data_IF_701345206847
#
_entry.id   IF_701345206847
#
_cell.length_a   1.000
_cell.length_b   1.000
_cell.length_c   1.000
_cell.angle_alpha   90.00
_cell.angle_beta   90.00
_cell.angle_gamma   90.00
#
_symmetry.space_group_name_H-M   'P 1'
#
loop_
_entity.id
_entity.type
_entity.pdbx_description
1 polymer ?
#
# COMPACT_ATOMS: atom_id res chain seq x y z
N UNK A 1 -20.19 -40.31 73.17
CA UNK A 1 -19.47 -39.02 74.03
C UNK A 1 -20.01 -38.00 72.51
N UNK A 2 -20.81 -37.73 72.28
CA UNK A 2 -21.74 -36.07 72.32
C UNK A 2 -20.08 -35.06 71.98
N UNK A 3 -20.37 -34.41 71.23
CA UNK A 3 -21.98 -33.49 70.57
C UNK A 3 -21.32 -33.09 69.40
N UNK A 4 -22.60 -32.64 68.17
CA UNK A 4 -22.41 -31.66 67.32
C UNK A 4 -23.49 -30.31 68.44
N UNK A 5 -23.55 -29.39 68.19
CA UNK A 5 -24.18 -28.36 67.45
C UNK A 5 -23.89 -27.18 66.17
N UNK A 6 -24.55 -27.39 65.03
CA UNK A 6 -25.42 -26.29 64.44
C UNK A 6 -25.25 -24.90 64.95
N UNK A 7 -24.99 -24.18 64.72
CA UNK A 7 -25.71 -22.91 64.01
C UNK A 7 -25.65 -22.22 62.73
N UNK A 8 -26.84 -22.15 62.26
CA UNK A 8 -27.30 -21.07 61.17
C UNK A 8 -27.78 -20.00 61.52
N UNK A 9 -27.64 -18.59 61.07
CA UNK A 9 -28.45 -17.85 60.83
C UNK A 9 -27.64 -16.64 60.07
N UNK A 10 -28.42 -16.45 59.06
CA UNK A 10 -28.16 -15.20 58.51
C UNK A 10 -27.94 -14.10 58.65
N UNK A 11 -27.05 -13.19 58.18
CA UNK A 11 -27.60 -11.56 57.68
C UNK A 11 -27.26 -11.38 56.62
N UNK A 12 -28.23 -10.76 55.76
CA UNK A 12 -28.00 -10.38 54.32
C UNK A 12 -28.13 -8.82 54.70
N UNK A 13 -27.45 -7.84 54.44
CA UNK A 13 -27.40 -6.34 53.76
C UNK A 13 -26.77 -5.83 53.13
N UNK A 14 -27.42 -6.05 51.30
CA UNK A 14 -26.51 -5.36 50.08
C UNK A 14 -25.94 -4.25 51.09
N UNK A 15 -24.69 -3.95 50.34
CA UNK A 15 -24.30 -2.54 49.26
C UNK A 15 -23.39 -2.89 47.96
N UNK A 16 -24.38 -2.99 47.13
CA UNK A 16 -23.68 -2.88 45.68
C UNK A 16 -22.16 -2.15 45.11
N UNK A 17 -21.52 -3.16 44.83
CA UNK A 17 -20.15 -2.93 44.06
C UNK A 17 -20.36 -2.95 43.04
N UNK A 18 -20.87 -2.48 41.87
CA UNK A 18 -20.74 -2.49 40.51
C UNK A 18 -19.82 -2.56 39.95
N UNK A 19 -19.08 -3.78 39.53
CA UNK A 19 -17.69 -3.36 38.40
C UNK A 19 -18.67 -2.95 37.43
N UNK A 20 -18.29 -1.40 36.94
CA UNK A 20 -18.14 -0.88 35.61
C UNK A 20 -17.35 -1.63 34.75
N UNK A 21 -17.89 -2.64 34.03
CA UNK A 21 -17.37 -2.94 32.76
C UNK A 21 -16.56 -2.22 31.59
N UNK A 22 -15.69 -1.96 31.47
CA UNK A 22 -15.64 -1.02 30.20
C UNK A 22 -15.98 -1.84 28.89
N UNK A 23 -17.51 -2.07 29.03
CA UNK A 23 -17.55 -2.63 27.40
C UNK A 23 -17.43 -1.68 26.02
N UNK A 24 -16.34 -1.40 25.82
CA UNK A 24 -16.06 -0.59 24.45
C UNK A 24 -15.00 -1.58 23.65
N UNK A 25 -15.82 -1.82 22.55
CA UNK A 25 -15.50 -2.49 21.56
C UNK A 25 -14.29 -2.83 21.54
N UNK A 26 -13.59 -4.64 22.17
CA UNK A 26 -11.90 -4.76 21.84
C UNK A 26 -11.91 -5.01 20.12
N UNK A 27 -13.31 -5.78 19.88
CA UNK A 27 -13.60 -6.26 18.37
C UNK A 27 -13.11 -4.77 17.06
N UNK A 28 -13.52 -3.87 17.92
CA UNK A 28 -13.13 -2.07 16.93
C UNK A 28 -11.29 -2.30 16.95
N UNK A 29 -10.86 -2.65 18.58
CA UNK A 29 -9.84 -1.52 18.76
C UNK A 29 -8.72 -2.79 18.06
N UNK A 30 -8.78 -3.89 17.92
CA UNK A 30 -7.90 -4.82 17.22
C UNK A 30 -8.25 -4.71 15.70
N UNK A 31 -9.45 -4.70 15.20
CA UNK A 31 -8.96 -4.80 14.08
C UNK A 31 -8.63 -3.13 13.30
N UNK A 32 -8.74 -2.14 14.19
CA UNK A 32 -7.98 -1.35 14.03
C UNK A 32 -6.90 -1.31 14.07
N UNK A 33 -6.20 -1.93 15.01
CA UNK A 33 -3.96 -2.08 15.18
C UNK A 33 -3.65 -2.71 13.80
N UNK A 34 -4.84 -3.36 13.12
CA UNK A 34 -4.29 -4.06 12.44
C UNK A 34 -3.96 -3.70 11.03
N UNK A 35 -4.72 -2.23 10.74
CA UNK A 35 -4.95 -1.93 9.48
C UNK A 35 -4.23 -0.38 9.05
N UNK A 36 -3.24 0.41 10.13
CA UNK A 36 -3.05 2.16 10.00
C UNK A 36 -1.53 1.54 9.20
N UNK A 37 -1.08 2.73 8.74
CA UNK A 37 -0.20 2.90 7.78
C UNK A 37 1.06 3.14 8.54
N UNK A 38 2.28 2.52 8.69
CA UNK A 38 3.59 3.10 9.02
C UNK A 38 4.50 3.27 7.95
N UNK A 39 4.70 4.28 7.23
CA UNK A 39 5.74 4.64 6.02
C UNK A 39 7.09 4.73 6.69
N UNK A 40 7.37 5.01 8.09
CA UNK A 40 8.39 4.95 9.08
C UNK A 40 9.05 3.31 9.02
N UNK A 41 8.38 2.20 8.95
CA UNK A 41 8.60 0.91 9.02
C UNK A 41 8.19 0.12 7.62
N UNK A 42 8.06 0.91 6.90
CA UNK A 42 7.56 0.83 5.26
C UNK A 42 6.83 -0.23 5.25
N UNK A 43 5.66 -0.29 6.50
CA UNK A 43 4.51 -1.00 6.08
C UNK A 43 3.04 -0.53 5.87
N UNK A 44 2.40 -0.96 4.87
CA UNK A 44 1.51 -0.09 4.29
C UNK A 44 0.17 -1.64 4.30
N UNK A 45 -0.55 -1.93 5.10
CA UNK A 45 -1.60 -2.66 5.21
C UNK A 45 -3.06 -2.57 3.93
N UNK A 46 -2.99 -3.29 2.80
CA UNK A 46 -3.96 -3.15 1.40
C UNK A 46 -3.89 -2.53 0.79
N UNK A 47 -2.32 -2.00 0.62
CA UNK A 47 -1.84 -0.27 -0.15
C UNK A 47 -1.59 -1.52 -1.52
N UNK A 48 -1.88 -0.62 -2.13
CA UNK A 48 -0.76 -0.52 -3.78
C UNK A 48 0.02 0.48 -3.34
N UNK A 49 1.56 0.37 -3.51
CA UNK A 49 2.32 1.65 -3.45
C UNK A 49 3.26 1.84 -4.48
N UNK A 50 3.94 2.90 -4.61
CA UNK A 50 4.61 3.45 -6.11
C UNK A 50 5.58 4.24 -5.49
N UNK A 51 6.92 4.38 -6.16
CA UNK A 51 8.05 5.07 -6.32
C UNK A 51 8.75 5.55 -7.26
N UNK A 52 9.71 6.78 -7.69
CA UNK A 52 9.90 7.21 -8.65
C UNK A 52 11.03 6.09 -9.38
N UNK A 53 10.96 6.02 -10.47
CA UNK A 53 11.91 5.43 -11.32
C UNK A 53 12.87 6.55 -11.64
N UNK A 54 14.15 6.25 -10.97
CA UNK A 54 15.44 7.22 -11.68
C UNK A 54 15.90 7.54 -12.93
N UNK A 55 15.97 8.86 -13.44
CA UNK A 55 15.46 9.33 -14.85
C UNK A 55 14.56 9.25 -15.61
N UNK A 56 13.73 7.95 -15.34
CA UNK A 56 12.19 8.19 -16.59
C UNK A 56 11.26 9.10 -16.00
N UNK A 57 10.98 8.78 -14.78
CA UNK A 57 9.82 9.23 -14.01
C UNK A 57 10.45 10.72 -13.96
N UNK A 58 11.42 11.24 -14.33
CA UNK A 58 12.04 12.59 -14.55
C UNK A 58 11.43 13.35 -16.41
N UNK A 59 11.43 12.41 -16.70
CA UNK A 59 10.82 12.72 -17.83
C UNK A 59 9.15 13.04 -17.98
N UNK A 60 8.98 11.69 -17.25
CA UNK A 60 7.19 11.46 -17.28
C UNK A 60 6.77 11.17 -15.37
N UNK A 61 6.47 12.46 -14.84
CA UNK A 61 6.52 12.18 -13.29
C UNK A 61 5.22 10.94 -13.28
N UNK A 62 4.45 10.52 -13.69
CA UNK A 62 3.39 9.85 -13.93
C UNK A 62 3.34 8.87 -13.86
N UNK A 63 5.08 7.82 -14.50
CA UNK A 63 5.72 6.72 -14.80
C UNK A 63 6.04 6.82 -13.52
N UNK A 64 6.50 5.28 -12.74
CA UNK A 64 6.93 5.05 -11.53
C UNK A 64 7.10 3.63 -11.78
N UNK A 65 7.43 3.30 -10.46
CA UNK A 65 6.99 1.91 -10.19
C UNK A 65 6.27 1.16 -9.34
N UNK A 66 5.74 0.16 -9.10
CA UNK A 66 4.68 -0.23 -8.38
C UNK A 66 4.79 -1.40 -7.65
N UNK A 67 3.83 -1.34 -6.26
CA UNK A 67 3.79 -2.48 -5.76
C UNK A 67 2.76 -3.03 -5.04
N UNK A 68 1.97 -4.23 -4.50
CA UNK A 68 0.89 -4.49 -3.78
C UNK A 68 1.11 -5.00 -2.51
N UNK A 69 0.68 -4.67 -1.33
CA UNK A 69 1.16 -5.02 0.09
C UNK A 69 0.17 -6.03 0.65
N UNK A 70 0.60 -6.53 1.63
CA UNK A 70 -0.06 -7.61 2.13
C UNK A 70 -1.21 -6.94 3.24
N UNK A 71 -1.93 -8.32 3.80
CA UNK A 71 -2.47 -7.64 5.07
C UNK A 71 -1.69 -7.27 6.31
N UNK A 72 -0.64 -7.65 6.31
CA UNK A 72 0.38 -7.33 6.87
C UNK A 72 1.38 -6.08 7.03
N UNK A 73 0.99 -5.34 5.87
CA UNK A 73 1.52 -3.95 4.92
C UNK A 73 3.11 -4.54 4.27
N UNK A 74 3.48 -5.65 4.11
CA UNK A 74 4.50 -6.31 3.72
C UNK A 74 4.69 -5.90 2.22
N UNK A 75 5.54 -5.45 1.44
CA UNK A 75 5.29 -4.70 0.00
C UNK A 75 6.09 -6.18 -0.86
N UNK A 76 4.78 -6.40 -2.19
CA UNK A 76 5.68 -7.14 -2.87
C UNK A 76 5.68 -6.26 -4.43
N UNK A 77 6.97 -6.11 -5.00
CA UNK A 77 6.90 -5.57 -6.07
C UNK A 77 7.99 -6.41 -7.24
N UNK A 78 7.64 -6.55 -8.16
CA UNK A 78 8.36 -7.28 -9.17
C UNK A 78 9.56 -6.40 -9.80
N UNK A 79 10.44 -6.47 -8.90
CA UNK A 79 11.59 -5.69 -9.01
C UNK A 79 12.67 -6.00 -10.01
N UNK A 80 12.89 -7.21 -10.82
CA UNK A 80 13.42 -7.22 -11.92
C UNK A 80 13.03 -8.69 -12.68
N UNK A 81 13.89 -9.37 -13.28
CA UNK A 81 13.45 -10.48 -13.88
C UNK A 81 13.77 -11.68 -13.02
N UNK A 82 12.46 -12.92 -13.13
CA UNK A 82 12.94 -13.59 -11.73
C UNK A 82 12.79 -13.40 -10.24
N UNK A 83 12.20 -12.05 -10.05
CA UNK A 83 12.79 -11.01 -8.69
C UNK A 83 11.59 -10.56 -8.39
N UNK A 84 10.70 -10.95 -7.21
CA UNK A 84 9.66 -10.22 -6.79
C UNK A 84 10.29 -9.93 -5.27
N UNK A 85 10.59 -8.86 -4.67
CA UNK A 85 10.77 -8.55 -3.86
C UNK A 85 10.23 -7.92 -2.87
N UNK A 86 10.52 -8.85 -1.62
CA UNK A 86 9.33 -8.08 -0.15
C UNK A 86 10.13 -7.61 1.11
N UNK A 87 9.68 -6.34 1.08
CA UNK A 87 9.75 -5.44 2.03
C UNK A 87 10.23 -4.48 2.04
N UNK A 88 10.80 -4.37 0.63
CA UNK A 88 11.49 -3.11 0.08
C UNK A 88 11.18 -3.07 -1.33
N UNK A 89 10.93 -1.70 -1.82
CA UNK A 89 10.72 -1.41 -3.24
C UNK A 89 11.92 -1.32 -4.12
N UNK A 90 12.26 -1.89 -5.75
CA UNK A 90 13.34 -1.82 -6.05
C UNK A 90 14.14 -0.38 -6.57
N UNK A 91 13.04 0.59 -6.05
CA UNK A 91 13.59 2.12 -6.53
C UNK A 91 13.51 2.94 -5.22
N UNK A 92 13.74 2.12 -4.47
CA UNK A 92 13.96 2.88 -3.04
C UNK A 92 12.10 2.86 -2.51
N UNK A 93 12.14 3.33 -0.71
CA UNK A 93 10.83 3.65 -0.66
C UNK A 93 9.69 4.30 -1.28
N UNK A 94 8.28 3.88 -1.23
CA UNK A 94 7.46 4.50 -1.47
C UNK A 94 7.36 5.89 -1.27
N UNK A 95 7.18 6.65 -2.32
CA UNK A 95 6.78 7.63 -2.18
C UNK A 95 4.81 8.29 -2.14
N UNK A 96 4.49 7.30 -3.01
CA UNK A 96 2.84 7.21 -2.73
C UNK A 96 2.30 6.27 -2.14
N UNK A 97 0.74 6.09 -1.72
CA UNK A 97 0.47 4.49 -1.44
C UNK A 97 -1.19 4.59 -2.13
N UNK A 98 -1.90 3.63 -2.04
CA UNK A 98 -3.37 4.11 -2.61
C UNK A 98 -4.12 3.19 -1.92
N UNK A 99 -4.81 3.23 -0.75
CA UNK A 99 -5.27 2.23 0.45
C UNK A 99 -6.45 1.48 -0.50
N UNK A 100 -6.69 0.02 -0.22
CA UNK A 100 -8.03 -0.23 -1.04
C UNK A 100 -8.60 -1.20 0.17
N UNK A 101 -9.60 -1.47 -0.01
CA UNK A 101 -10.49 -2.08 0.61
C UNK A 101 -11.07 -3.46 0.52
N UNK A 102 -10.16 -4.43 1.58
CA UNK A 102 -9.99 -5.72 1.70
C UNK A 102 -11.50 -6.38 1.70
N UNK A 103 -12.33 -5.98 2.20
CA UNK A 103 -13.47 -6.32 1.59
C UNK A 103 -13.97 -6.82 0.05
N UNK A 104 -13.15 -6.16 -0.81
CA UNK A 104 -13.95 -5.96 -1.97
C UNK A 104 -13.46 -7.31 -2.92
N UNK A 105 -12.21 -7.53 -2.19
CA UNK A 105 -11.67 -9.03 -2.71
C UNK A 105 -12.29 -10.18 -2.44
N UNK A 106 -12.22 -10.83 -3.31
CA UNK A 106 -12.99 -12.13 -3.34
C UNK A 106 -12.43 -13.25 -1.97
N UNK A 107 -13.22 -13.72 -0.63
CA UNK A 107 -12.62 -14.27 0.31
C UNK A 107 -12.24 -13.42 1.36
N UNK A 108 -12.07 -11.42 1.12
CA UNK A 108 -11.85 -10.88 2.05
C UNK A 108 -10.54 -11.04 1.91
N UNK A 109 -9.75 -10.41 3.32
CA UNK A 109 -8.18 -10.46 4.01
C UNK A 109 -7.20 -11.35 3.58
N UNK A 110 -8.20 -13.11 3.49
CA UNK A 110 -7.74 -13.92 3.56
C UNK A 110 -7.40 -14.20 1.91
N UNK A 111 -7.96 -14.12 1.09
CA UNK A 111 -7.65 -14.09 -0.68
C UNK A 111 -7.42 -12.96 -1.13
N UNK A 112 -7.26 -11.85 -0.56
CA UNK A 112 -6.16 -10.98 -1.16
C UNK A 112 -4.70 -11.40 -0.58
N UNK A 113 -4.44 -11.65 0.79
CA UNK A 113 -3.01 -12.59 0.78
C UNK A 113 -2.30 -13.76 -0.41
N UNK A 114 -3.42 -14.74 -0.55
CA UNK A 114 -3.59 -15.55 -1.09
C UNK A 114 -3.21 -15.27 -2.53
N UNK A 115 -3.77 -14.39 -3.20
CA UNK A 115 -3.69 -13.99 -4.14
C UNK A 115 -2.43 -12.82 -4.78
N UNK A 116 -1.81 -12.16 -3.93
CA UNK A 116 -0.96 -11.52 -3.70
C UNK A 116 0.60 -12.51 -3.66
N UNK A 117 0.47 -13.90 -2.86
CA UNK A 117 1.23 -15.01 -2.93
C UNK A 117 1.07 -15.40 -4.55
N UNK A 118 0.16 -15.79 -5.30
CA UNK A 118 0.10 -16.25 -6.31
C UNK A 118 0.64 -15.78 -7.32
N UNK A 119 0.28 -14.64 -7.68
CA UNK A 119 0.68 -13.65 -9.03
C UNK A 119 2.38 -13.48 -8.39
N UNK A 120 2.65 -13.12 -7.06
CA UNK A 120 4.36 -13.39 -7.06
C UNK A 120 5.28 -14.80 -7.73
N UNK A 121 4.42 -15.57 -6.87
CA UNK A 121 4.93 -17.23 -7.89
C UNK A 121 5.14 -17.18 -9.52
N UNK A 122 4.08 -16.46 -9.82
CA UNK A 122 3.97 -16.32 -11.45
C UNK A 122 4.83 -15.55 -11.57
N UNK A 123 5.21 -14.40 -10.59
CA UNK A 123 5.91 -13.37 -11.56
C UNK A 123 7.54 -13.65 -11.48
N UNK A 124 7.87 -15.00 -10.54
CA UNK A 124 9.01 -15.29 -9.86
C UNK A 124 9.94 -15.94 -11.23
N UNK A 125 8.31 -16.38 -12.08
CA UNK A 125 9.16 -17.69 -13.36
C UNK A 125 9.37 -16.58 -14.39
N UNK A 126 8.76 -15.02 -14.21
CA UNK A 126 8.54 -14.14 -15.88
C UNK A 126 9.76 -13.37 -16.06
N UNK A 127 9.68 -13.24 -16.90
CA UNK A 127 11.41 -12.63 -17.53
C UNK A 127 11.05 -10.76 -17.54
N UNK A 128 11.34 -9.74 -16.48
CA UNK A 128 11.16 -8.34 -16.72
C UNK A 128 11.32 -7.99 -18.02
N UNK A 129 10.27 -7.38 -18.79
CA UNK A 129 9.77 -6.10 -19.64
C UNK A 129 9.40 -4.84 -19.23
N UNK A 130 10.51 -3.94 -19.29
CA UNK A 130 10.28 -3.03 -18.79
C UNK A 130 8.58 -2.06 -19.00
N UNK A 131 8.39 -2.32 -20.61
CA UNK A 131 7.11 -1.64 -20.95
C UNK A 131 5.66 -2.68 -21.09
N UNK A 132 5.70 -4.19 -20.80
CA UNK A 132 4.81 -5.41 -21.58
C UNK A 132 4.07 -6.35 -20.22
N UNK A 133 4.84 -6.79 -19.73
CA UNK A 133 5.26 -7.51 -17.93
C UNK A 133 6.27 -7.16 -17.32
N UNK A 134 5.51 -6.23 -16.23
CA UNK A 134 6.78 -5.04 -15.48
C UNK A 134 6.04 -5.39 -14.05
N UNK A 135 5.93 -4.21 -12.98
CA UNK A 135 5.48 -4.30 -12.01
C UNK A 135 4.13 -4.02 -12.04
N UNK A 136 3.69 -3.13 -12.66
CA UNK A 136 1.98 -2.77 -12.88
C UNK A 136 1.77 -3.97 -13.09
N UNK A 137 1.91 -5.20 -14.05
CA UNK A 137 1.16 -5.70 -14.73
C UNK A 137 1.34 -7.05 -13.45
N UNK A 138 1.96 -7.56 -12.29
CA UNK A 138 2.32 -8.31 -11.23
C UNK A 138 1.10 -7.61 -10.70
N UNK A 139 0.99 -6.53 -9.92
CA UNK A 139 -0.02 -5.78 -9.33
C UNK A 139 -1.67 -6.25 -9.98
N UNK A 140 -1.62 -5.90 -11.38
CA UNK A 140 -2.60 -6.23 -12.08
C UNK A 140 -3.29 -7.95 -11.69
N UNK A 141 -2.41 -8.76 -11.64
CA UNK A 141 -2.49 -10.23 -12.15
C UNK A 141 -3.04 -10.19 -10.39
N UNK A 142 -2.32 -9.83 -9.44
CA UNK A 142 -2.50 -9.68 -8.03
C UNK A 142 -4.49 -9.79 -7.80
N UNK A 143 -5.01 -8.50 -8.56
CA UNK A 143 -5.85 -7.31 -8.48
C UNK A 143 -7.18 -8.67 -9.11
N UNK A 144 -6.57 -9.58 -10.05
CA UNK A 144 -7.11 -10.05 -11.17
C UNK A 144 -7.66 -11.38 -10.33
N UNK A 145 -6.78 -12.16 -9.78
CA UNK A 145 -6.78 -13.20 -9.04
C UNK A 145 -7.68 -13.48 -7.80
N UNK A 146 -7.20 -11.90 -7.06
CA UNK A 146 -8.65 -11.62 -5.86
C UNK A 146 -10.31 -11.21 -6.25
N UNK A 147 -10.29 -11.59 -7.81
CA UNK A 147 -11.37 -10.45 -8.41
C UNK A 147 -11.59 -9.07 -7.84
N UNK A 148 -10.69 -8.52 -7.22
CA UNK A 148 -10.91 -7.07 -6.98
C UNK A 148 -12.02 -6.20 -7.72
N UNK A 149 -12.99 -5.96 -6.43
CA UNK A 149 -14.56 -5.26 -7.02
C UNK A 149 -15.16 -6.20 -8.02
N UNK A 150 -15.24 -7.21 -7.94
CA UNK A 150 -15.96 -8.69 -8.83
C UNK A 150 -15.29 -8.14 -10.24
N UNK A 151 -14.16 -7.79 -10.22
CA UNK A 151 -13.66 -7.90 -12.05
C UNK A 151 -12.09 -8.54 -11.79
N UNK A 152 -12.14 -9.20 -13.49
CA UNK A 152 -10.96 -9.94 -13.62
C UNK A 152 -10.23 -9.30 -14.66
N UNK A 153 -10.52 -8.02 -14.80
CA UNK A 153 -9.90 -6.87 -16.28
C UNK A 153 -9.14 -5.84 -15.63
N UNK A 154 -8.78 -5.84 -14.83
CA UNK A 154 -7.52 -5.18 -14.12
C UNK A 154 -6.40 -5.01 -14.91
N UNK A 155 -5.36 -3.98 -15.69
CA UNK A 155 -4.32 -3.69 -16.20
C UNK A 155 -3.62 -2.88 -16.23
N UNK A 156 -2.38 -2.75 -16.22
CA UNK A 156 -1.40 -1.83 -15.84
C UNK A 156 -1.33 -0.51 -16.36
N UNK A 157 -2.42 -0.01 -17.44
CA UNK A 157 -2.63 0.51 -17.93
C UNK A 157 -3.26 1.73 -16.73
N UNK A 158 -4.83 0.60 -16.62
CA UNK A 158 -5.71 1.28 -15.57
C UNK A 158 -5.03 1.26 -14.19
N UNK A 159 -4.37 0.66 -13.64
CA UNK A 159 -3.64 0.78 -12.66
C UNK A 159 -2.47 2.69 -12.98
N UNK A 160 -1.89 2.55 -13.34
CA UNK A 160 -0.92 3.24 -13.68
C UNK A 160 -1.74 4.63 -13.32
N UNK A 161 -3.13 4.81 -14.31
CA UNK A 161 -4.18 5.85 -14.29
C UNK A 161 -4.50 6.61 -13.04
N UNK A 162 -5.18 4.87 -12.01
CA UNK A 162 -5.64 4.97 -10.65
C UNK A 162 -5.02 5.48 -9.96
N UNK A 163 -3.54 4.88 -9.63
CA UNK A 163 -2.21 5.34 -8.63
C UNK A 163 -2.22 7.00 -8.78
N UNK A 164 -2.28 7.77 -10.08
CA UNK A 164 -2.09 9.07 -10.11
C UNK A 164 -3.06 9.56 -9.82
N UNK A 165 -4.59 9.21 -9.74
CA UNK A 165 -5.44 10.02 -9.40
C UNK A 165 -5.64 9.76 -7.88
N UNK A 166 -5.69 8.58 -7.45
CA UNK A 166 -6.07 8.37 -5.54
C UNK A 166 -4.75 7.91 -4.83
N UNK A 167 -3.45 8.21 -5.45
CA UNK A 167 -2.20 7.56 -4.43
C UNK A 167 -2.42 9.35 -3.34
N UNK A 168 -2.04 8.83 -2.65
CA UNK A 168 -1.41 9.68 -1.25
C UNK A 168 0.13 9.16 -1.00
N UNK A 169 0.55 10.73 -1.38
CA UNK A 169 2.02 10.84 -0.79
C UNK A 169 2.55 10.74 0.50
N UNK A 170 3.44 9.90 0.73
CA UNK A 170 3.08 9.75 2.49
C UNK A 170 4.48 10.70 3.34
N UNK A 171 4.30 11.39 2.02
CA UNK A 171 4.97 12.93 3.08
C UNK A 171 5.61 14.32 2.03
N UNK A 172 5.14 15.36 2.38
CA UNK A 172 5.41 16.66 1.93
C UNK A 172 6.77 16.15 0.91
N UNK A 173 8.14 15.89 1.85
CA UNK A 173 9.06 15.58 1.15
C UNK A 173 9.46 14.17 -0.22
N UNK A 174 8.12 13.46 0.25
CA UNK A 174 7.71 12.26 -1.02
C UNK A 174 7.31 12.88 -2.59
N UNK A 175 6.43 14.11 -1.70
CA UNK A 175 6.05 14.80 -3.23
C UNK A 175 7.16 16.00 -3.84
N UNK A 176 7.87 16.51 -2.67
CA UNK A 176 9.05 17.54 -3.73
C UNK A 176 9.95 15.88 -4.44
N UNK A 177 10.47 15.06 -3.96
CA UNK A 177 11.67 14.26 -4.73
C UNK A 177 10.71 13.50 -5.58
N UNK A 178 9.34 13.17 -6.21
CA UNK A 178 8.65 12.83 -7.28
C UNK A 178 8.41 13.86 -8.33
N UNK A 179 8.36 15.42 -8.00
CA UNK A 179 8.35 16.34 -8.96
C UNK A 179 9.23 17.49 -9.41
N UNK A 180 10.26 17.74 -8.29
CA UNK A 180 11.33 18.40 -8.18
C UNK A 180 12.29 18.23 -9.55
N UNK A 181 12.96 17.04 -9.89
CA UNK A 181 13.58 16.91 -11.33
C UNK A 181 13.01 16.69 -12.48
N UNK A 182 11.86 16.51 -12.42
CA UNK A 182 10.98 17.35 -13.72
C UNK A 182 10.69 18.16 -13.97
N UNK A 183 10.08 18.99 -12.91
CA UNK A 183 10.36 20.77 -12.86
C UNK A 183 11.60 21.49 -13.21
N UNK A 184 12.79 21.13 -12.65
CA UNK A 184 14.02 21.40 -12.66
C UNK A 184 14.48 21.02 -14.44
N UNK A 185 14.45 20.29 -14.91
CA UNK A 185 14.29 19.67 -16.24
C UNK A 185 13.62 20.58 -17.27
N UNK A 186 12.29 20.24 -17.02
CA UNK A 186 11.43 21.43 -17.76
C UNK A 186 12.11 23.23 -17.62
N UNK A 187 11.95 23.34 -16.31
CA UNK A 187 12.59 24.92 -16.53
C UNK A 187 14.12 25.17 -17.18
N UNK A 188 14.95 23.75 -17.09
CA UNK A 188 16.11 24.64 -18.45
C UNK A 188 16.27 24.26 -19.78
N UNK A 189 14.60 23.06 -20.09
CA UNK A 189 14.76 23.21 -21.37
C UNK A 189 13.99 24.61 -21.97
N UNK A 190 13.04 25.14 -20.79
CA UNK A 190 12.66 26.25 -21.19
C UNK A 190 13.60 27.75 -21.66
N UNK A 191 13.78 27.75 -20.48
CA UNK A 191 15.55 28.31 -20.39
C UNK A 191 16.18 28.60 -21.88
N UNK A 192 16.61 27.45 -22.00
CA UNK A 192 17.17 27.19 -23.39
C UNK A 192 16.66 27.57 -24.80
N UNK A 193 15.22 27.20 -24.72
CA UNK A 193 14.54 27.31 -26.18
C UNK A 193 14.86 29.00 -25.98
N UNK A 194 14.11 30.15 -24.58
CA UNK A 194 14.03 30.86 -24.91
C UNK A 194 15.45 31.64 -25.14
N UNK A 195 16.23 31.55 -24.66
CA UNK A 195 17.60 31.48 -24.96
C UNK A 195 18.06 31.22 -26.42
N UNK A 196 17.89 30.54 -27.17
CA UNK A 196 17.93 30.35 -28.68
C UNK A 196 16.93 31.32 -29.81
N UNK A 197 15.80 31.13 -29.65
CA UNK A 197 14.80 32.33 -29.18
C UNK A 197 15.38 33.69 -29.53
N UNK A 198 15.87 34.33 -28.96
CA UNK A 198 16.87 35.83 -28.59
C UNK A 198 18.00 35.71 -29.44
N UNK A 199 18.72 34.63 -29.24
CA UNK A 199 19.70 34.69 -30.54
C UNK A 199 19.49 35.20 -31.90
N UNK A 200 18.35 34.37 -32.23
CA UNK A 200 17.78 34.11 -33.22
C UNK A 200 17.49 35.14 -33.91
N UNK A 201 16.33 36.32 -33.10
CA UNK A 201 16.40 37.80 -33.13
C UNK A 201 17.21 38.70 -33.25
N UNK A 202 18.72 38.33 -32.96
CA UNK A 202 19.74 39.51 -32.94
C UNK A 202 20.92 38.74 -34.11
N UNK A 203 20.47 37.58 -34.75
CA UNK A 203 21.62 37.39 -35.94
C UNK A 203 20.76 37.48 -37.33
#
# INVERSE_FOLDING_TARGET
SQNMPDNTQEDQVLTDRNPESPNVNSNVSIAQMDNEIDPGNSRFPFCIVWTPIPCLTWLLPWIGHMGICTSAGVIRDFAGPYFVSEGNMAFGNPTKYWKLDPQLARNGKSGWDVAISDASEVYKGRMHNLFCDNCHSHVALALNLMQYQGKTSWNMVLLAFWMMIHGKYVSVGAAIKTWMPFIIMLGCIVVILVALHFREEHV
#
